data_IF_724068149590
#
_entry.id   IF_724068149590
#
_cell.length_a   1.000
_cell.length_b   1.000
_cell.length_c   1.000
_cell.angle_alpha   90.00
_cell.angle_beta   90.00
_cell.angle_gamma   90.00
#
_symmetry.space_group_name_H-M   'P 1'
#
loop_
_entity.id
_entity.type
_entity.pdbx_description
1 polymer ?
#
# COMPACT_ATOMS: atom_id res chain seq x y z
N UNK A 1 19.05 -5.01 -9.35
CA UNK A 1 18.56 -6.22 -10.10
C UNK A 1 17.08 -6.79 -9.07
N UNK A 2 15.72 -7.02 -9.39
CA UNK A 2 15.27 -8.50 -8.56
C UNK A 2 14.53 -8.72 -9.05
N UNK A 3 14.96 -10.03 -9.52
CA UNK A 3 14.17 -10.85 -10.38
C UNK A 3 13.27 -12.13 -9.45
N UNK A 4 12.34 -12.93 -10.28
CA UNK A 4 11.78 -13.92 -9.76
C UNK A 4 12.46 -15.24 -9.76
N UNK A 5 12.50 -16.41 -9.00
CA UNK A 5 13.46 -17.30 -9.60
C UNK A 5 12.73 -18.75 -8.70
N UNK A 6 12.01 -19.24 -9.21
CA UNK A 6 10.85 -20.28 -8.83
C UNK A 6 9.39 -19.22 -7.85
N UNK A 7 9.38 -19.83 -6.79
CA UNK A 7 8.99 -19.34 -5.63
C UNK A 7 9.63 -18.11 -4.42
N UNK A 8 10.98 -18.06 -5.16
CA UNK A 8 11.74 -16.99 -4.10
C UNK A 8 12.01 -15.56 -5.60
N UNK A 9 12.25 -14.55 -4.61
CA UNK A 9 12.74 -13.58 -5.21
C UNK A 9 14.26 -13.50 -5.55
N UNK A 10 15.35 -12.70 -5.81
CA UNK A 10 16.41 -12.32 -5.83
C UNK A 10 16.66 -11.31 -5.89
N UNK A 11 17.36 -10.55 -4.84
CA UNK A 11 17.52 -8.49 -5.03
C UNK A 11 19.30 -8.97 -5.30
N UNK A 12 19.88 -8.27 -6.10
CA UNK A 12 21.28 -8.47 -6.19
C UNK A 12 21.42 -6.86 -6.36
N UNK A 13 22.33 -6.77 -5.96
CA UNK A 13 23.31 -5.43 -5.26
C UNK A 13 24.80 -4.90 -4.45
N UNK A 14 25.54 -4.09 -5.13
CA UNK A 14 26.82 -4.20 -4.26
C UNK A 14 27.70 -5.72 -4.20
N UNK A 15 27.23 -6.33 -5.26
CA UNK A 15 28.10 -7.65 -4.67
C UNK A 15 27.33 -8.59 -3.98
N UNK A 16 26.48 -8.12 -3.12
CA UNK A 16 25.36 -9.11 -2.43
C UNK A 16 24.46 -9.74 -3.48
N UNK A 17 24.03 -10.51 -2.78
CA UNK A 17 22.69 -11.57 -3.20
C UNK A 17 21.58 -11.74 -1.74
N UNK A 18 20.61 -11.06 -2.29
CA UNK A 18 19.74 -11.60 -1.17
C UNK A 18 18.31 -12.53 -1.51
N UNK A 19 17.93 -13.82 -0.79
CA UNK A 19 16.99 -14.21 -0.71
C UNK A 19 15.43 -14.05 -0.03
N UNK A 20 14.68 -13.40 -0.63
CA UNK A 20 13.55 -13.24 -0.10
C UNK A 20 12.26 -13.87 -0.87
N UNK A 21 11.11 -14.27 0.28
CA UNK A 21 10.29 -14.66 -0.15
C UNK A 21 9.33 -13.63 -1.24
N UNK A 22 8.13 -14.08 -2.31
CA UNK A 22 7.55 -13.66 -2.85
C UNK A 22 6.65 -12.65 -2.45
N UNK A 23 6.42 -11.69 -2.35
CA UNK A 23 5.17 -10.77 -1.83
C UNK A 23 5.02 -9.71 -2.87
N UNK A 24 3.86 -9.20 -2.66
CA UNK A 24 3.06 -7.83 -3.65
C UNK A 24 4.34 -6.87 -3.22
N UNK A 25 4.68 -6.73 -2.76
CA UNK A 25 6.05 -5.41 -2.15
C UNK A 25 7.07 -5.46 -2.72
N UNK A 26 7.38 -6.86 -3.00
CA UNK A 26 8.30 -7.39 -3.88
C UNK A 26 8.31 -6.95 -4.88
N UNK A 27 7.46 -7.22 -5.79
CA UNK A 27 6.80 -7.54 -7.18
C UNK A 27 6.46 -6.12 -7.62
N UNK A 28 5.73 -4.98 -6.79
CA UNK A 28 5.98 -3.24 -6.75
C UNK A 28 7.45 -2.75 -6.93
N UNK A 29 8.44 -3.69 -5.87
CA UNK A 29 9.92 -3.10 -5.71
C UNK A 29 10.52 -3.41 -7.22
N UNK A 30 10.21 -4.48 -7.80
CA UNK A 30 11.27 -5.04 -8.87
C UNK A 30 10.27 -4.30 -10.49
N UNK A 31 9.22 -4.28 -10.38
CA UNK A 31 8.58 -3.15 -11.34
C UNK A 31 9.37 -1.72 -11.39
N UNK A 32 9.55 -0.93 -9.71
CA UNK A 32 9.96 0.01 -9.93
C UNK A 32 11.56 0.44 -9.90
N UNK A 33 12.30 -1.34 -9.84
CA UNK A 33 14.03 -1.41 -10.21
C UNK A 33 14.05 -1.50 -11.34
N UNK A 34 12.99 -2.04 -12.23
CA UNK A 34 12.78 -2.84 -13.64
C UNK A 34 12.88 -1.47 -14.64
N UNK A 35 12.33 -0.26 -14.31
CA UNK A 35 11.94 0.98 -14.68
C UNK A 35 12.50 1.88 -14.43
N UNK A 36 14.22 2.48 -14.05
CA UNK A 36 14.20 3.49 -13.16
C UNK A 36 13.77 4.74 -13.88
N UNK A 37 13.74 5.81 -12.78
CA UNK A 37 13.09 6.91 -13.21
C UNK A 37 11.77 7.50 -13.91
N UNK A 38 11.05 6.25 -14.43
CA UNK A 38 9.61 6.22 -13.97
C UNK A 38 8.79 6.46 -13.09
N UNK A 39 7.53 7.08 -13.53
CA UNK A 39 7.03 7.25 -12.13
C UNK A 39 5.38 6.21 -12.84
N UNK A 40 4.99 5.58 -11.56
CA UNK A 40 4.23 5.02 -11.80
C UNK A 40 2.89 5.44 -10.49
N UNK A 41 2.07 5.72 -11.42
CA UNK A 41 1.05 5.99 -10.35
C UNK A 41 0.64 5.19 -9.40
N UNK A 42 -0.21 5.14 -7.84
CA UNK A 42 -0.24 4.73 -7.04
C UNK A 42 -1.39 3.71 -7.20
N UNK A 43 -2.42 3.69 -7.93
CA UNK A 43 -3.35 2.75 -8.77
C UNK A 43 -3.18 2.24 -9.68
N UNK A 44 -2.38 2.15 -10.32
CA UNK A 44 -1.45 1.03 -11.75
C UNK A 44 -0.56 0.34 -10.89
N UNK A 45 0.04 0.80 -9.95
CA UNK A 45 0.97 0.30 -9.34
C UNK A 45 0.39 -0.63 -7.83
N UNK A 46 -0.56 -0.20 -7.39
CA UNK A 46 -1.57 -1.29 -6.28
C UNK A 46 -2.50 -2.20 -8.06
N UNK A 47 -2.67 -1.75 -8.60
CA UNK A 47 -3.40 -2.73 -9.64
C UNK A 47 -2.73 -3.35 -10.04
N UNK A 48 -2.71 -4.92 -9.67
CA UNK A 48 -1.87 -5.79 -10.75
C UNK A 48 -2.95 -6.16 -11.92
N UNK A 49 -2.92 -6.20 -12.84
CA UNK A 49 -4.16 -6.23 -14.34
C UNK A 49 -4.99 -7.38 -13.65
N UNK A 50 -6.40 -6.52 -13.76
CA UNK A 50 -8.21 -7.34 -14.40
C UNK A 50 -8.67 -6.29 -14.34
N UNK A 51 -9.51 -6.28 -15.25
CA UNK A 51 -10.22 -4.84 -15.34
C UNK A 51 -11.07 -4.35 -14.53
N UNK A 52 -11.19 -3.21 -14.67
CA UNK A 52 -12.49 -2.23 -13.81
C UNK A 52 -14.32 -2.14 -14.08
N UNK A 53 -14.58 -3.54 -13.27
CA UNK A 53 -15.97 -2.70 -13.50
C UNK A 53 -16.79 -2.53 -12.53
N UNK A 54 -17.89 -1.51 -13.12
CA UNK A 54 -18.90 -0.33 -12.13
C UNK A 54 -19.74 -0.77 -11.41
N UNK A 55 -20.77 -0.46 -10.51
CA UNK A 55 -22.28 -0.32 -9.90
C UNK A 55 -21.88 0.77 -8.65
N UNK A 56 -22.61 2.01 -8.63
CA UNK A 56 -24.08 2.11 -8.60
C UNK A 56 -24.33 2.29 -6.84
N UNK A 57 -24.90 2.65 -5.98
CA UNK A 57 -26.06 4.06 -5.91
C UNK A 57 -25.86 4.03 -4.62
N UNK A 58 -27.23 5.28 -4.11
CA UNK A 58 -27.68 5.58 -3.18
C UNK A 58 -27.12 6.53 -2.03
N UNK A 59 -27.67 7.96 -1.99
CA UNK A 59 -28.34 8.84 -0.57
C UNK A 59 -26.50 9.53 -0.02
N UNK A 60 -26.83 10.74 0.79
CA UNK A 60 -25.58 11.54 0.83
C UNK A 60 -26.04 11.46 2.59
N UNK A 61 -24.77 11.20 2.86
CA UNK A 61 -24.00 11.50 4.36
C UNK A 61 -23.55 13.18 4.48
N UNK A 62 -24.29 13.81 5.60
CA UNK A 62 -24.40 15.18 6.06
C UNK A 62 -22.67 15.25 6.00
N UNK A 63 -21.65 16.69 5.53
CA UNK A 63 -21.02 17.02 5.79
C UNK A 63 -20.03 16.62 6.82
N UNK A 64 -20.48 16.70 8.28
CA UNK A 64 -19.90 16.79 9.28
C UNK A 64 -19.62 15.90 10.10
N UNK A 65 -20.61 14.27 9.67
CA UNK A 65 -20.65 13.28 10.04
C UNK A 65 -19.28 12.40 9.25
N UNK A 66 -19.25 13.05 7.75
CA UNK A 66 -18.05 12.29 6.87
C UNK A 66 -16.97 13.07 7.05
N UNK A 67 -16.68 13.98 7.81
CA UNK A 67 -15.09 14.57 8.53
C UNK A 67 -14.80 14.07 9.80
N UNK A 68 -15.88 13.26 10.46
CA UNK A 68 -15.32 12.61 11.74
C UNK A 68 -15.40 10.97 11.89
N UNK A 69 -16.13 10.51 10.68
CA UNK A 69 -15.78 8.96 9.92
C UNK A 69 -14.30 9.58 9.03
N UNK A 70 -13.49 10.30 8.40
CA UNK A 70 -12.36 10.53 8.25
C UNK A 70 -11.46 10.20 9.13
N UNK A 71 -11.46 11.29 10.46
CA UNK A 71 -10.78 11.05 11.24
C UNK A 71 -10.42 9.51 12.12
N UNK A 72 -11.73 9.10 12.31
CA UNK A 72 -12.10 7.56 13.11
C UNK A 72 -11.25 7.08 11.66
N UNK A 73 -11.11 7.02 10.62
CA UNK A 73 -10.78 5.88 9.69
C UNK A 73 -9.00 6.11 9.82
N UNK A 74 -8.34 7.65 9.71
CA UNK A 74 -7.21 7.51 10.31
C UNK A 74 -6.58 7.50 11.28
N UNK A 75 -7.45 7.48 12.78
CA UNK A 75 -6.93 7.00 13.52
C UNK A 75 -7.06 5.17 13.76
N UNK A 76 -7.97 4.59 13.64
CA UNK A 76 -7.94 3.30 13.52
C UNK A 76 -6.96 2.77 12.51
N UNK A 77 -6.81 3.06 11.74
CA UNK A 77 -5.29 3.04 10.99
C UNK A 77 -3.82 3.38 11.54
N UNK A 78 -4.04 4.54 12.21
CA UNK A 78 -2.70 4.85 13.04
C UNK A 78 -2.47 3.33 14.41
N UNK A 79 -3.98 3.46 15.00
CA UNK A 79 -4.03 2.27 16.05
C UNK A 79 -3.27 0.24 15.29
N UNK A 80 -3.67 0.14 14.08
CA UNK A 80 -3.36 -0.96 13.85
C UNK A 80 -1.78 -0.91 13.40
N UNK A 81 -1.69 0.20 13.06
CA UNK A 81 0.12 0.28 12.51
C UNK A 81 0.82 0.35 13.76
N UNK A 82 0.50 0.79 14.24
CA UNK A 82 1.49 0.77 15.82
C UNK A 82 1.71 -0.31 16.39
N UNK A 83 0.04 -1.34 16.01
CA UNK A 83 0.01 -3.04 16.43
C UNK A 83 0.77 -3.77 16.05
N UNK A 84 0.87 -3.64 14.65
CA UNK A 84 1.63 -4.36 13.52
C UNK A 84 2.73 -4.40 13.89
N UNK A 85 3.44 -2.49 14.10
CA UNK A 85 4.99 -2.24 14.26
C UNK A 85 5.16 -3.05 15.63
N UNK A 86 4.28 -3.00 16.93
CA UNK A 86 4.78 -3.73 18.18
C UNK A 86 4.68 -5.22 18.24
N UNK A 87 3.74 -6.26 17.16
CA UNK A 87 4.26 -7.53 17.17
C UNK A 87 2.47 -7.82 17.79
N UNK A 88 1.59 -6.43 17.94
CA UNK A 88 0.38 -7.21 18.65
C UNK A 88 -0.68 -7.52 17.72
N UNK A 89 -0.93 -8.77 17.19
CA UNK A 89 -1.66 -8.98 15.86
C UNK A 89 -3.20 -9.33 16.72
N UNK A 90 -3.11 -9.41 17.91
CA UNK A 90 -4.43 -8.73 18.45
C UNK A 90 -5.61 -7.63 18.52
N UNK A 91 -4.53 -6.70 18.80
CA UNK A 91 -4.69 -5.54 18.95
C UNK A 91 -5.11 -5.03 17.15
N UNK A 92 -3.78 -5.13 16.27
CA UNK A 92 -4.23 -5.26 14.67
C UNK A 92 -5.55 -5.43 14.19
N UNK A 93 -6.03 -7.17 14.19
CA UNK A 93 -6.75 -7.92 14.27
C UNK A 93 -7.99 -6.64 14.57
N UNK A 94 -8.69 -6.75 15.91
CA UNK A 94 -9.83 -5.50 16.25
C UNK A 94 -9.50 -4.52 15.79
N UNK A 95 -8.74 -3.91 15.08
CA UNK A 95 -8.36 -2.59 14.27
C UNK A 95 -8.72 -2.75 12.63
N UNK A 96 -8.73 -3.70 12.64
CA UNK A 96 -8.71 -3.92 11.24
C UNK A 96 -10.18 -4.83 10.98
N UNK A 97 -11.19 -5.19 12.02
CA UNK A 97 -12.28 -5.41 11.35
C UNK A 97 -12.77 -4.41 12.23
N UNK A 98 -13.00 -3.31 13.17
CA UNK A 98 -13.53 -1.99 13.33
C UNK A 98 -13.28 -0.95 12.08
N UNK A 99 -12.33 -1.12 11.20
CA UNK A 99 -11.92 -0.23 10.01
C UNK A 99 -13.12 -0.87 8.92
N UNK A 100 -13.02 -2.45 8.99
CA UNK A 100 -14.21 -3.31 7.96
C UNK A 100 -15.44 -2.50 8.51
N UNK A 101 -16.01 -2.70 9.44
CA UNK A 101 -17.46 -2.62 10.32
C UNK A 101 -17.76 -1.09 9.80
N UNK A 102 -16.63 0.21 10.31
CA UNK A 102 -17.02 1.65 9.46
C UNK A 102 -16.97 1.98 7.99
N UNK A 103 -16.24 0.57 7.42
CA UNK A 103 -16.30 1.34 6.09
C UNK A 103 -17.78 0.81 5.19
N UNK A 104 -18.02 -1.03 5.48
CA UNK A 104 -19.15 -1.12 5.43
C UNK A 104 -20.73 -0.03 5.93
N UNK A 105 -20.69 0.38 6.58
CA UNK A 105 -21.70 1.28 7.10
C UNK A 105 -21.35 2.71 6.41
N UNK A 106 -20.34 3.32 6.32
CA UNK A 106 -20.10 4.10 5.11
C UNK A 106 -20.67 4.31 4.11
N UNK A 107 -20.21 3.13 3.34
CA UNK A 107 -20.94 2.44 1.66
C UNK A 107 -22.26 1.98 1.58
N UNK A 108 -23.10 1.86 2.90
CA UNK A 108 -24.51 1.91 3.00
C UNK A 108 -25.24 3.31 3.10
N UNK A 109 -23.90 4.10 3.73
CA UNK A 109 -24.85 5.14 4.01
C UNK A 109 -24.82 6.32 3.21
N UNK A 110 -23.97 6.59 2.17
CA UNK A 110 -22.99 7.65 1.20
C UNK A 110 -23.46 6.98 -0.20
N UNK A 111 -24.61 6.32 -0.65
CA UNK A 111 -24.76 6.07 -1.89
C UNK A 111 -24.78 7.23 -2.85
N UNK A 112 -24.88 6.55 -4.19
CA UNK A 112 -24.85 7.62 -5.49
C UNK A 112 -23.80 9.07 -5.16
N UNK A 113 -23.06 8.89 -6.16
CA UNK A 113 -21.82 10.32 -6.67
C UNK A 113 -20.40 9.58 -6.67
N UNK A 114 -19.79 8.67 -6.64
CA UNK A 114 -19.02 7.68 -6.53
C UNK A 114 -17.88 7.81 -8.01
N UNK A 115 -17.52 8.65 -8.30
CA UNK A 115 -16.61 8.69 -9.43
C UNK A 115 -15.15 9.43 -9.18
N UNK A 116 -15.80 10.95 -8.46
CA UNK A 116 -14.46 11.95 -7.96
C UNK A 116 -13.98 11.88 -7.10
N UNK A 117 -15.10 11.39 -6.16
CA UNK A 117 -14.71 11.21 -4.72
C UNK A 117 -13.88 9.78 -4.53
N UNK A 118 -14.57 9.06 -5.19
CA UNK A 118 -14.07 7.52 -5.05
C UNK A 118 -12.65 7.90 -5.67
N UNK A 119 -12.18 7.96 -6.39
CA UNK A 119 -11.56 8.39 -7.29
C UNK A 119 -9.98 8.48 -5.92
N UNK A 120 -10.57 9.84 -5.16
CA UNK A 120 -9.76 10.27 -4.72
C UNK A 120 -9.08 9.51 -3.43
N UNK A 121 -10.38 8.69 -2.58
CA UNK A 121 -10.21 7.99 -1.84
C UNK A 121 -9.70 6.82 -2.34
N UNK A 122 -9.92 6.07 -3.47
CA UNK A 122 -8.97 5.01 -3.54
C UNK A 122 -7.82 5.25 -3.54
N UNK A 123 -7.58 6.19 -4.50
CA UNK A 123 -5.59 6.45 -4.95
C UNK A 123 -5.00 7.21 -3.14
N UNK A 124 -5.53 7.56 -2.39
CA UNK A 124 -5.16 7.79 -0.98
C UNK A 124 -5.11 6.27 -0.24
N UNK A 125 -6.24 5.35 -0.33
CA UNK A 125 -6.09 4.15 -0.32
C UNK A 125 -4.95 3.37 -0.38
N UNK A 126 -4.31 3.58 -2.06
CA UNK A 126 -3.81 3.02 -3.19
C UNK A 126 -2.20 3.26 -2.40
N UNK A 127 -2.47 4.61 -2.17
CA UNK A 127 -1.05 5.50 -1.79
C UNK A 127 -0.42 4.63 -0.47
N UNK A 128 -1.61 4.89 0.72
CA UNK A 128 -0.94 4.12 1.98
C UNK A 128 -0.72 2.49 1.73
N UNK A 129 -1.29 2.23 1.03
CA UNK A 129 -1.48 0.56 0.96
C UNK A 129 -0.08 0.07 0.61
N UNK A 130 0.12 0.79 -0.86
CA UNK A 130 1.53 0.79 -1.46
C UNK A 130 3.00 1.15 -0.89
N UNK A 131 3.22 2.23 -0.19
CA UNK A 131 3.92 2.86 0.82
C UNK A 131 4.24 1.91 1.62
N UNK A 132 2.76 1.03 2.32
CA UNK A 132 3.54 -0.05 3.29
C UNK A 132 4.11 -1.20 2.57
N UNK A 133 3.12 -1.88 1.86
CA UNK A 133 4.28 -2.70 1.58
C UNK A 133 5.38 -2.76 0.69
N UNK A 134 5.86 -1.71 0.24
CA UNK A 134 7.45 -1.07 -0.12
C UNK A 134 8.00 -1.10 1.03
N UNK A 135 7.70 -0.69 2.01
CA UNK A 135 8.75 -0.38 3.29
C UNK A 135 8.84 -1.81 4.12
N UNK A 136 7.79 -2.80 4.01
CA UNK A 136 7.82 -4.13 4.40
C UNK A 136 8.55 -4.86 3.51
N UNK A 137 8.21 -4.64 2.06
CA UNK A 137 9.54 -4.96 1.84
C UNK A 137 11.38 -4.66 1.08
N UNK A 138 11.11 -3.34 1.61
CA UNK A 138 12.33 -2.61 1.75
C UNK A 138 13.34 -3.59 3.28
N UNK A 139 11.86 -3.38 4.26
CA UNK A 139 12.69 -4.15 5.92
C UNK A 139 13.07 -5.29 5.20
N UNK A 140 12.31 -6.50 4.73
CA UNK A 140 12.74 -8.01 4.20
C UNK A 140 14.14 -7.80 3.68
N UNK A 141 14.57 -7.10 2.77
CA UNK A 141 15.90 -7.11 1.95
C UNK A 141 16.50 -6.57 3.16
N UNK A 142 16.79 -5.68 3.83
CA UNK A 142 17.18 -5.00 4.92
C UNK A 142 17.62 -5.96 5.87
N UNK A 143 16.79 -7.14 6.35
CA UNK A 143 17.17 -8.05 6.91
C UNK A 143 18.31 -8.89 6.59
N UNK A 144 18.31 -9.19 5.29
CA UNK A 144 19.19 -10.25 4.71
C UNK A 144 20.42 -9.49 4.06
N UNK A 145 20.54 -8.10 3.79
CA UNK A 145 21.69 -7.58 3.27
C UNK A 145 21.18 -5.83 3.57
N UNK A 146 21.85 -5.24 4.65
CA UNK A 146 21.72 -4.32 5.13
C UNK A 146 21.94 -2.93 4.15
N UNK A 147 23.04 -3.20 3.49
CA UNK A 147 23.28 -2.52 2.13
C UNK A 147 22.69 -2.25 1.30
N UNK A 148 22.10 -3.11 0.71
CA UNK A 148 21.33 -3.29 -0.41
C UNK A 148 19.48 -2.22 0.01
N UNK A 149 19.12 -3.16 1.26
CA UNK A 149 18.05 -2.36 1.61
C UNK A 149 18.32 -0.77 1.92
N UNK A 150 19.40 -0.30 3.07
CA UNK A 150 19.64 1.07 3.00
C UNK A 150 19.92 1.79 1.27
N UNK A 151 20.03 1.22 0.40
CA UNK A 151 20.49 2.15 -1.16
C UNK A 151 18.39 2.43 -1.57
N UNK A 152 17.97 0.98 -1.85
CA UNK A 152 16.80 0.86 -2.32
C UNK A 152 15.53 1.89 -1.61
N UNK A 153 15.95 1.92 -0.35
CA UNK A 153 15.02 3.05 0.68
C UNK A 153 15.77 4.48 0.38
N UNK A 154 16.83 4.47 0.19
CA UNK A 154 17.26 6.21 -0.13
C UNK A 154 16.52 6.56 -1.73
N UNK A 155 16.60 5.36 -2.37
CA UNK A 155 16.63 5.88 -4.02
C UNK A 155 15.10 5.61 -4.60
N UNK A 156 14.40 4.84 -3.35
CA UNK A 156 13.03 5.21 -3.75
C UNK A 156 12.18 6.20 -3.46
N UNK A 157 11.12 6.85 -4.32
CA UNK A 157 10.32 7.87 -4.22
C UNK A 157 9.15 7.41 -3.68
N UNK A 158 8.50 7.58 -2.74
CA UNK A 158 6.87 7.12 -2.99
C UNK A 158 6.37 8.48 -2.71
N UNK A 159 4.71 8.67 -3.26
CA UNK A 159 3.89 9.76 -3.21
C UNK A 159 2.58 9.70 -3.74
N UNK A 160 2.31 10.62 -4.64
CA UNK A 160 0.94 10.00 -5.32
C UNK A 160 1.76 8.96 -7.03
N UNK A 161 2.97 8.97 -7.08
CA UNK A 161 3.56 8.74 -8.27
C UNK A 161 5.02 8.24 -7.38
N UNK A 162 5.32 6.79 -7.60
CA UNK A 162 6.25 6.00 -7.13
C UNK A 162 7.19 5.86 -8.29
N UNK A 163 8.41 6.22 -8.21
CA UNK A 163 9.51 6.33 -8.88
C UNK A 163 10.94 5.50 -8.41
N UNK A 164 11.81 5.08 -8.74
CA UNK A 164 12.91 4.39 -8.54
C UNK A 164 13.87 5.38 -9.12
N UNK A 165 15.26 5.97 -8.03
CA UNK A 165 16.27 6.63 -8.84
C UNK A 165 17.54 6.72 -8.23
N UNK A 166 18.21 5.59 -8.98
CA UNK A 166 19.73 5.05 -8.26
C UNK A 166 20.49 5.78 -8.27
#
# INVERSE_FOLDING_TARGET
>A
MIVQVGELWVVRGFGEQVHVKGSRGIEMLARLVAEPGREHHVLELASTTEAVDGGDAGEVIDPTAREAYRERLRELTAIRDEAEAWGDPGRAERAAEELEALTAELARAVGLGGRTRRVGVASERARSNVQRRLNHALQQIRAGSRRIGEHLAASIKTGTYCRYQP
#
